data_IF_598865363976
#
_entry.id   IF_598865363976
#
_cell.length_a   1.000
_cell.length_b   1.000
_cell.length_c   1.000
_cell.angle_alpha   90.00
_cell.angle_beta   90.00
_cell.angle_gamma   90.00
#
_symmetry.space_group_name_H-M   'P 1'
#
loop_
_entity.id
_entity.type
_entity.pdbx_description
1 polymer ?
#
# COMPACT_ATOMS: atom_id res chain seq x y z
N UNK A 1 -19.70 -20.39 -10.11
CA UNK A 1 -18.92 -21.14 -11.05
C UNK A 1 -20.15 -21.07 -12.70
N UNK A 2 -20.97 -21.40 -12.32
CA UNK A 2 -22.06 -21.80 -13.66
C UNK A 2 -22.72 -21.35 -14.36
N UNK A 3 -23.13 -19.72 -14.01
CA UNK A 3 -23.36 -18.50 -15.03
C UNK A 3 -22.49 -17.36 -15.40
N UNK A 4 -22.18 -17.14 -14.77
CA UNK A 4 -20.41 -15.74 -14.98
C UNK A 4 -18.62 -16.43 -15.08
N UNK A 5 -18.56 -17.34 -14.69
CA UNK A 5 -17.57 -17.85 -14.70
C UNK A 5 -15.90 -17.39 -14.47
N UNK A 6 -16.18 -16.50 -13.11
CA UNK A 6 -14.76 -15.81 -12.44
C UNK A 6 -14.50 -16.08 -11.48
N UNK A 7 -13.64 -17.73 -11.87
CA UNK A 7 -13.16 -18.57 -11.08
C UNK A 7 -11.68 -18.74 -11.04
N UNK A 8 -11.45 -18.70 -9.65
CA UNK A 8 -9.51 -18.59 -9.63
C UNK A 8 -9.18 -19.45 -9.74
N UNK A 9 -7.63 -19.86 -10.29
CA UNK A 9 -6.84 -20.87 -10.74
C UNK A 9 -6.20 -21.23 -9.20
N UNK A 10 -6.71 -22.62 -9.28
CA UNK A 10 -5.93 -23.66 -8.26
C UNK A 10 -4.50 -22.93 -8.05
N UNK A 11 -3.74 -23.06 -9.04
CA UNK A 11 -2.45 -22.69 -8.63
C UNK A 11 -2.19 -21.04 -8.64
N UNK A 12 -2.91 -20.09 -8.85
CA UNK A 12 -3.00 -18.83 -8.76
C UNK A 12 -3.37 -19.02 -6.81
N UNK A 13 -4.57 -19.49 -6.51
CA UNK A 13 -4.83 -19.51 -5.60
C UNK A 13 -3.85 -20.04 -4.13
N UNK A 14 -2.94 -21.12 -4.97
CA UNK A 14 -1.81 -21.57 -3.80
C UNK A 14 -0.79 -20.50 -3.81
N UNK A 15 -0.37 -19.58 -5.22
CA UNK A 15 0.54 -18.76 -4.75
C UNK A 15 -0.07 -17.54 -4.01
N UNK A 16 -1.02 -17.09 -3.97
CA UNK A 16 -1.57 -16.18 -3.22
C UNK A 16 -1.27 -16.06 -1.51
N UNK A 17 -1.66 -17.67 -1.44
CA UNK A 17 -1.82 -18.26 -0.21
C UNK A 17 -0.08 -18.13 0.28
N UNK A 18 0.98 -18.18 -0.41
CA UNK A 18 2.59 -18.19 -0.13
C UNK A 18 2.72 -16.76 0.09
N UNK A 19 2.16 -15.61 -0.88
CA UNK A 19 2.40 -14.48 -0.64
C UNK A 19 1.49 -13.73 0.82
N UNK A 20 0.60 -14.53 1.06
CA UNK A 20 -0.14 -14.10 2.00
C UNK A 20 0.70 -14.60 3.21
N UNK A 21 1.13 -15.39 3.27
CA UNK A 21 2.26 -15.73 4.81
C UNK A 21 3.41 -14.65 5.08
N UNK A 22 3.88 -13.98 4.23
CA UNK A 22 4.82 -12.98 4.43
C UNK A 22 4.01 -12.04 4.00
N UNK A 23 2.73 -11.49 4.09
CA UNK A 23 2.44 -9.92 3.99
C UNK A 23 2.46 -9.51 5.56
N UNK A 24 2.50 -9.74 6.52
CA UNK A 24 2.53 -9.10 7.65
C UNK A 24 3.92 -8.44 8.10
N UNK A 25 4.91 -9.34 7.06
CA UNK A 25 6.46 -8.50 7.34
C UNK A 25 6.31 -7.19 6.13
N UNK A 26 6.17 -7.68 4.63
CA UNK A 26 6.43 -6.88 3.72
C UNK A 26 5.28 -5.98 3.65
N UNK A 27 4.78 -5.77 3.84
CA UNK A 27 3.55 -4.56 4.39
C UNK A 27 4.20 -3.44 5.13
N UNK A 28 4.49 -3.36 6.62
CA UNK A 28 5.69 -2.83 6.99
C UNK A 28 6.59 -1.92 6.29
N UNK A 29 7.51 -3.49 5.80
CA UNK A 29 8.50 -2.29 5.02
C UNK A 29 8.01 -1.80 3.73
N UNK A 30 7.09 -2.42 3.10
CA UNK A 30 5.99 -1.36 2.07
C UNK A 30 6.37 0.28 2.44
N UNK A 31 5.47 0.20 3.82
CA UNK A 31 4.79 1.65 4.30
C UNK A 31 5.92 2.85 4.68
N UNK A 32 7.27 2.27 5.27
CA UNK A 32 8.32 2.31 5.58
C UNK A 32 8.99 3.08 4.68
N UNK A 33 9.40 2.46 3.79
CA UNK A 33 10.28 2.77 2.33
C UNK A 33 9.54 4.07 2.02
N UNK A 34 7.88 3.73 1.35
CA UNK A 34 6.99 4.72 0.98
C UNK A 34 6.57 5.98 1.74
N UNK A 35 7.24 5.75 2.79
CA UNK A 35 6.92 7.33 3.74
C UNK A 35 8.55 7.71 3.45
N UNK A 36 9.29 7.12 3.50
CA UNK A 36 10.46 7.82 3.34
C UNK A 36 10.86 8.46 1.62
N UNK A 37 10.55 7.60 0.61
CA UNK A 37 10.53 8.30 -0.85
C UNK A 37 9.79 9.13 -0.71
N UNK A 38 8.47 9.10 -0.18
CA UNK A 38 7.74 10.54 -0.24
C UNK A 38 8.16 11.70 0.93
N UNK A 39 8.65 11.89 1.98
CA UNK A 39 9.32 12.45 2.38
C UNK A 39 10.41 13.60 1.79
N UNK A 40 11.03 12.72 1.05
CA UNK A 40 12.22 12.61 0.31
C UNK A 40 11.75 13.84 -0.84
N UNK A 41 10.75 13.30 -2.00
CA UNK A 41 10.36 13.94 -2.82
C UNK A 41 9.48 15.33 -2.34
N UNK A 42 8.81 15.04 -1.55
CA UNK A 42 7.99 16.26 -0.95
C UNK A 42 9.08 17.68 -0.64
N UNK A 43 10.16 17.69 -0.47
CA UNK A 43 11.38 18.33 -0.51
C UNK A 43 12.12 18.53 -1.68
N UNK A 44 12.26 17.85 -3.14
CA UNK A 44 12.88 18.02 -4.11
C UNK A 44 12.29 18.84 -5.19
N UNK A 45 13.49 20.02 -5.25
CA UNK A 45 13.30 21.21 -5.85
C UNK A 45 12.39 21.06 -7.36
N UNK A 46 12.41 20.07 -7.93
CA UNK A 46 12.41 19.19 -9.26
C UNK A 46 10.99 18.60 -9.17
N UNK A 47 9.86 18.36 -8.12
CA UNK A 47 8.69 17.85 -7.49
C UNK A 47 7.60 18.74 -7.18
N UNK A 48 6.91 18.90 -8.28
CA UNK A 48 5.41 19.73 -7.91
C UNK A 48 4.54 19.93 -6.77
N UNK A 49 4.45 18.31 -6.72
CA UNK A 49 3.76 17.28 -5.47
C UNK A 49 3.90 16.44 -4.89
N UNK A 50 3.25 15.81 -3.93
CA UNK A 50 3.69 14.62 -3.55
C UNK A 50 1.93 14.13 -3.10
N UNK A 51 1.48 13.03 -3.55
CA UNK A 51 0.07 12.25 -2.78
C UNK A 51 0.66 11.03 -1.93
N UNK A 52 0.66 11.33 -0.98
CA UNK A 52 0.38 10.07 0.08
C UNK A 52 0.52 10.35 1.35
N UNK A 53 -0.80 9.73 1.55
CA UNK A 53 -1.17 9.47 3.34
C UNK A 53 -0.98 9.94 4.12
N UNK A 54 0.02 9.39 4.32
CA UNK A 54 0.83 9.14 5.40
C UNK A 54 1.55 11.06 5.99
N UNK A 55 1.88 11.29 4.70
CA UNK A 55 2.70 13.07 4.69
C UNK A 55 1.47 13.83 5.68
N UNK A 56 2.00 14.68 6.12
CA UNK A 56 1.22 15.64 7.30
C UNK A 56 0.03 16.69 6.49
N UNK A 57 0.68 17.01 5.20
CA UNK A 57 0.70 17.86 4.49
C UNK A 57 -0.92 17.56 3.42
N UNK A 58 -0.78 15.77 3.26
CA UNK A 58 -1.97 15.31 2.71
C UNK A 58 -3.31 15.76 3.24
N UNK A 59 -4.29 16.03 2.60
CA UNK A 59 -5.58 16.89 2.97
C UNK A 59 -6.33 15.31 3.78
N UNK A 60 -6.04 14.36 3.67
CA UNK A 60 -6.74 13.10 4.29
C UNK A 60 -6.05 12.36 5.54
N UNK A 61 -4.31 13.30 5.73
CA UNK A 61 -3.92 12.79 7.14
C UNK A 61 -4.82 12.10 7.98
N UNK A 62 -5.29 13.14 9.00
CA UNK A 62 -6.23 12.41 10.00
C UNK A 62 -7.18 11.34 9.64
N UNK A 63 -7.40 11.03 8.34
CA UNK A 63 -8.90 9.69 8.37
C UNK A 63 -7.63 8.76 7.87
N UNK A 64 -6.23 8.94 7.40
CA UNK A 64 -5.10 7.87 7.12
C UNK A 64 -4.85 7.32 8.90
N UNK A 65 -4.45 8.35 9.83
CA UNK A 65 -4.02 8.67 10.99
C UNK A 65 -5.37 7.58 11.99
N UNK A 66 -6.82 7.86 11.64
CA UNK A 66 -7.87 6.87 12.35
C UNK A 66 -8.26 5.86 11.88
N UNK A 67 -8.12 5.35 10.18
CA UNK A 67 -8.33 4.04 9.37
C UNK A 67 -7.13 3.22 9.14
N UNK A 68 -5.96 3.47 9.10
CA UNK A 68 -4.90 2.97 9.06
C UNK A 68 -3.94 2.91 10.11
N UNK A 69 -4.14 2.48 11.04
CA UNK A 69 -3.09 2.59 12.29
C UNK A 69 -2.29 1.59 12.13
N UNK A 70 -0.97 1.54 12.88
CA UNK A 70 -0.18 0.34 12.80
C UNK A 70 -0.02 -0.80 13.13
#
# INVERSE_FOLDING_TARGET
LRDMGPCISPFNAFQILQGLETLHVRMPRHCENAMAVAKFLEGHPDVEWVNYPGLESHPDHDRAKRYLPK
#
